data_IF_406663930167
#
_entry.id   IF_406663930167
#
_cell.length_a   1.000
_cell.length_b   1.000
_cell.length_c   1.000
_cell.angle_alpha   90.00
_cell.angle_beta   90.00
_cell.angle_gamma   90.00
#
_symmetry.space_group_name_H-M   'P 1'
#
loop_
_entity.id
_entity.type
_entity.pdbx_description
1 polymer ?
#
# COMPACT_ATOMS: atom_id res chain seq x y z
N UNK A 1 -16.06 -18.87 13.29
CA UNK A 1 -15.65 -17.54 13.78
C UNK A 1 -14.60 -17.12 13.53
N UNK A 2 -14.64 -16.34 12.09
CA UNK A 2 -13.08 -15.81 11.68
C UNK A 2 -12.41 -14.85 12.27
N UNK A 3 -13.08 -13.60 13.17
CA UNK A 3 -12.41 -13.10 14.01
C UNK A 3 -11.64 -13.85 15.13
N UNK A 4 -12.39 -14.71 15.89
CA UNK A 4 -12.12 -15.97 16.85
C UNK A 4 -10.42 -16.44 16.22
N UNK A 5 -10.66 -16.81 14.79
CA UNK A 5 -9.41 -17.07 14.36
C UNK A 5 -8.29 -16.37 14.26
N UNK A 6 -8.59 -14.97 13.74
CA UNK A 6 -7.66 -13.85 13.51
C UNK A 6 -6.97 -13.68 15.04
N UNK A 7 -7.60 -13.63 15.89
CA UNK A 7 -7.25 -12.67 16.87
C UNK A 7 -6.96 -13.93 17.59
N UNK A 8 -6.81 -15.60 18.00
CA UNK A 8 -6.25 -16.02 18.54
C UNK A 8 -5.02 -17.11 18.07
N UNK A 9 -5.37 -16.53 16.93
CA UNK A 9 -4.16 -17.66 16.00
C UNK A 9 -4.68 -19.18 16.51
N UNK A 10 -5.70 -19.86 16.57
CA UNK A 10 -6.34 -21.06 16.69
C UNK A 10 -6.80 -21.42 15.37
N UNK A 11 -6.15 -22.39 14.82
CA UNK A 11 -6.70 -22.99 13.26
C UNK A 11 -7.19 -24.76 13.64
N UNK A 12 -7.49 -24.82 15.06
CA UNK A 12 -8.01 -26.64 15.35
C UNK A 12 -8.96 -26.46 14.56
N UNK A 13 -9.11 -27.34 14.10
CA UNK A 13 -10.91 -28.04 13.55
C UNK A 13 -10.96 -26.76 12.19
N UNK A 14 -10.53 -26.41 11.54
CA UNK A 14 -10.66 -25.78 10.14
C UNK A 14 -9.92 -26.19 8.94
N UNK A 15 -10.92 -26.56 8.36
CA UNK A 15 -10.16 -27.40 6.94
C UNK A 15 -9.06 -26.25 6.19
N UNK A 16 -8.27 -27.18 5.94
CA UNK A 16 -7.01 -26.86 4.99
C UNK A 16 -7.35 -26.51 3.74
N UNK A 17 -7.09 -25.82 3.39
CA UNK A 17 -7.49 -25.05 1.62
C UNK A 17 -6.40 -24.77 0.49
N UNK A 18 -6.28 -25.43 -0.05
CA UNK A 18 -5.62 -24.98 -1.41
C UNK A 18 -6.54 -23.84 -2.46
N UNK A 19 -5.83 -22.99 -2.97
CA UNK A 19 -5.78 -22.20 -4.41
C UNK A 19 -4.46 -23.56 -5.29
N UNK A 20 -5.00 -24.00 -6.22
CA UNK A 20 -3.78 -24.69 -7.24
C UNK A 20 -3.33 -22.88 -8.25
N UNK A 21 -2.23 -23.40 -8.05
CA UNK A 21 -1.62 -22.22 -9.51
C UNK A 21 -1.71 -22.64 -10.70
N UNK A 22 -1.85 -23.93 -10.65
CA UNK A 22 -2.89 -24.46 -12.38
C UNK A 22 -3.85 -24.09 -13.08
N UNK A 23 -3.91 -23.10 -13.96
CA UNK A 23 -5.26 -22.59 -14.60
C UNK A 23 -6.58 -23.83 -14.90
N UNK A 24 -5.96 -24.44 -15.35
CA UNK A 24 -6.84 -25.78 -15.53
C UNK A 24 -7.44 -26.47 -14.58
N UNK A 25 -6.99 -25.99 -12.97
CA UNK A 25 -7.59 -26.41 -11.64
C UNK A 25 -8.30 -24.74 -11.21
N UNK A 26 -9.62 -24.60 -11.75
CA UNK A 26 -10.22 -23.44 -11.27
C UNK A 26 -10.67 -23.63 -9.54
N UNK A 27 -10.85 -22.58 -8.56
CA UNK A 27 -11.56 -22.87 -7.50
C UNK A 27 -11.08 -23.38 -6.20
N UNK A 28 -11.55 -23.44 -5.36
CA UNK A 28 -10.92 -23.98 -3.53
C UNK A 28 -10.89 -25.16 -3.60
N UNK A 29 -10.01 -25.79 -3.23
CA UNK A 29 -9.71 -27.35 -3.12
C UNK A 29 -9.50 -27.44 -1.27
N UNK A 30 -10.34 -28.69 -0.81
CA UNK A 30 -9.75 -29.07 0.73
C UNK A 30 -8.83 -30.37 0.56
N UNK A 31 -7.49 -30.23 1.26
CA UNK A 31 -6.37 -31.37 1.48
C UNK A 31 -6.87 -32.14 2.90
N UNK A 32 -7.12 -33.06 2.82
CA UNK A 32 -7.66 -34.35 3.53
C UNK A 32 -6.71 -35.24 3.63
N UNK A 33 -5.39 -35.32 4.31
CA UNK A 33 -4.10 -36.29 4.22
C UNK A 33 -3.70 -35.98 3.01
N UNK A 34 -3.34 -36.69 2.19
CA UNK A 34 -2.89 -36.69 0.83
C UNK A 34 -3.87 -36.65 -0.32
N UNK A 35 -5.17 -36.61 -0.13
CA UNK A 35 -6.49 -36.57 -1.00
C UNK A 35 -6.60 -34.67 -1.11
N UNK A 36 -6.76 -34.37 -1.92
CA UNK A 36 -7.79 -33.20 -1.92
C UNK A 36 -9.16 -33.12 -3.17
N UNK A 37 -10.21 -32.74 -3.04
CA UNK A 37 -11.32 -32.67 -3.64
C UNK A 37 -11.39 -30.69 -3.36
N UNK A 38 -12.18 -30.68 -4.94
CA UNK A 38 -12.68 -29.15 -5.09
C UNK A 38 -13.90 -29.07 -4.07
N UNK A 39 -13.67 -27.84 -3.51
CA UNK A 39 -14.84 -27.33 -2.34
C UNK A 39 -15.73 -26.33 -2.99
N UNK A 40 -15.24 -25.75 -3.50
CA UNK A 40 -16.22 -25.26 -4.68
C UNK A 40 -15.43 -24.06 -5.93
N UNK A 41 -16.21 -23.30 -6.45
CA UNK A 41 -15.57 -22.26 -7.97
C UNK A 41 -15.54 -21.34 -7.18
N UNK A 42 -14.44 -20.78 -7.19
CA UNK A 42 -14.87 -18.91 -7.02
C UNK A 42 -14.52 -18.00 -8.30
N UNK A 43 -15.83 -16.86 -8.45
CA UNK A 43 -16.00 -16.16 -9.42
C UNK A 43 -14.54 -14.86 -8.83
N UNK A 44 -14.86 -14.34 -7.87
CA UNK A 44 -13.61 -13.20 -7.35
C UNK A 44 -13.29 -13.58 -6.23
N UNK A 45 -11.69 -13.24 -6.02
CA UNK A 45 -10.94 -12.87 -4.99
C UNK A 45 -11.39 -11.90 -4.49
N UNK A 46 -11.22 -11.40 -3.20
CA UNK A 46 -11.38 -10.31 -2.71
C UNK A 46 -10.35 -10.31 -1.25
N UNK A 47 -9.24 -10.15 -1.32
CA UNK A 47 -7.73 -9.83 -0.61
C UNK A 47 -8.43 -8.78 0.54
N UNK A 48 -8.39 -9.46 1.65
CA UNK A 48 -8.46 -8.39 2.89
C UNK A 48 -7.32 -8.56 3.61
N UNK A 49 -5.93 -8.03 3.27
CA UNK A 49 -4.80 -8.36 3.83
C UNK A 49 -3.96 -7.61 3.86
N UNK A 50 -3.11 -7.30 4.98
CA UNK A 50 -2.03 -6.10 5.06
C UNK A 50 -0.78 -6.63 4.98
N UNK A 51 1.02 -5.83 4.37
CA UNK A 51 1.69 -6.03 4.71
C UNK A 51 2.11 -6.85 3.60
N UNK A 52 3.19 -7.46 3.70
CA UNK A 52 4.37 -8.59 3.53
C UNK A 52 3.59 -9.79 3.28
N UNK A 53 3.72 -10.05 1.77
CA UNK A 53 2.99 -10.92 0.88
C UNK A 53 1.96 -10.80 0.52
N UNK A 54 1.36 -9.70 0.91
CA UNK A 54 -0.40 -9.75 0.69
C UNK A 54 -0.09 -8.53 -0.61
N UNK A 55 0.32 -7.08 -0.04
CA UNK A 55 0.76 -6.00 -0.78
C UNK A 55 2.04 -5.85 -1.77
N UNK A 56 3.06 -6.74 -1.63
CA UNK A 56 3.82 -6.91 -2.29
C UNK A 56 3.85 -7.84 -3.71
N UNK A 57 3.43 -7.71 -4.26
CA UNK A 57 2.72 -8.73 -5.58
C UNK A 57 2.77 -10.23 -5.21
N UNK A 58 3.11 -10.84 -4.12
CA UNK A 58 3.44 -12.60 -3.93
C UNK A 58 2.04 -12.61 -3.88
N UNK A 59 1.22 -12.48 -3.62
CA UNK A 59 -0.50 -12.75 -3.28
C UNK A 59 -0.76 -12.61 -5.25
N UNK A 60 -0.24 -11.60 -5.37
CA UNK A 60 -0.98 -11.14 -6.62
C UNK A 60 -0.42 -12.00 -7.55
N UNK A 61 0.76 -12.53 -7.24
CA UNK A 61 1.06 -13.75 -8.38
C UNK A 61 0.63 -14.86 -7.98
N UNK A 62 0.35 -15.37 -7.34
CA UNK A 62 -0.47 -16.37 -6.58
C UNK A 62 -1.95 -16.56 -7.46
N UNK A 63 -2.77 -15.44 -7.84
CA UNK A 63 -3.92 -15.11 -8.32
C UNK A 63 -3.32 -15.15 -9.79
N UNK A 64 -2.90 -14.39 -10.35
CA UNK A 64 -2.30 -14.00 -11.74
C UNK A 64 -2.54 -15.92 -11.80
N UNK A 65 -1.29 -16.53 -11.13
CA UNK A 65 -1.26 -17.84 -11.94
C UNK A 65 -2.16 -19.17 -11.72
N UNK A 66 -2.97 -19.20 -10.85
CA UNK A 66 -4.03 -19.62 -11.02
C UNK A 66 -4.98 -18.99 -11.97
N UNK A 67 -4.86 -18.28 -12.65
CA UNK A 67 -5.83 -17.29 -13.61
C UNK A 67 -7.01 -17.07 -13.21
N UNK A 68 -7.61 -16.99 -12.23
CA UNK A 68 -8.33 -15.78 -11.20
C UNK A 68 -8.94 -14.38 -11.75
N UNK A 69 -10.15 -14.23 -11.27
CA UNK A 69 -9.99 -12.37 -10.78
C UNK A 69 -10.12 -12.09 -9.86
N UNK A 70 -9.54 -11.12 -9.21
CA UNK A 70 -9.29 -10.65 -7.95
C UNK A 70 -9.03 -9.10 -7.91
N UNK A 71 -9.92 -8.68 -6.96
CA UNK A 71 -9.62 -7.26 -6.30
C UNK A 71 -8.40 -6.32 -6.02
N UNK A 72 -8.35 -5.54 -6.39
CA UNK A 72 -6.86 -4.72 -6.24
C UNK A 72 -6.34 -4.60 -7.82
N UNK A 73 -5.26 -4.13 -7.41
CA UNK A 73 -3.52 -3.90 -7.97
C UNK A 73 -3.17 -5.08 -8.54
N UNK A 74 -2.93 -5.15 -9.60
CA UNK A 74 -1.63 -6.03 -10.63
C UNK A 74 -0.39 -6.54 -9.72
N UNK A 75 0.67 -7.40 -10.22
CA UNK A 75 1.59 -8.17 -9.38
C UNK A 75 2.44 -6.67 -9.16
N UNK A 76 2.20 -5.69 -10.80
CA UNK A 76 3.09 -4.53 -11.09
C UNK A 76 2.78 -3.50 -9.93
N UNK A 77 1.27 -3.01 -10.20
CA UNK A 77 0.95 -2.00 -8.92
C UNK A 77 1.34 -2.36 -7.20
N UNK A 78 1.05 -3.19 -6.89
CA UNK A 78 0.93 -4.17 -6.21
C UNK A 78 2.55 -4.12 -5.33
N UNK A 79 3.42 -4.75 -5.88
CA UNK A 79 5.10 -4.48 -5.84
C UNK A 79 5.77 -3.66 -5.65
N UNK A 80 5.68 -2.22 -6.79
CA UNK A 80 5.84 -0.86 -6.92
C UNK A 80 4.96 -0.08 -5.78
N UNK A 81 4.13 -0.18 -5.73
CA UNK A 81 2.94 0.13 -4.37
C UNK A 81 3.51 0.49 -3.19
N UNK A 82 4.28 -1.14 -3.03
CA UNK A 82 4.76 -1.29 -1.49
C UNK A 82 6.35 -0.96 -0.98
N UNK A 83 6.75 -0.91 -2.25
CA UNK A 83 8.54 -0.70 -2.50
C UNK A 83 8.88 0.81 -2.32
N UNK A 84 9.06 1.55 -0.98
CA UNK A 84 9.04 2.83 -0.58
C UNK A 84 9.72 3.50 -1.75
N UNK A 85 11.20 2.79 -1.54
CA UNK A 85 12.11 3.23 -2.56
C UNK A 85 11.68 3.36 -4.26
N UNK A 86 11.50 2.36 -4.97
CA UNK A 86 11.39 2.24 -6.58
C UNK A 86 10.40 3.17 -6.70
N UNK A 87 9.02 3.02 -5.91
CA UNK A 87 7.92 3.60 -5.55
C UNK A 87 8.14 5.58 -5.96
N UNK A 88 9.08 5.71 -5.07
CA UNK A 88 9.70 7.27 -5.13
C UNK A 88 10.20 7.91 -6.25
N UNK A 89 11.08 6.65 -6.87
CA UNK A 89 11.57 6.49 -7.86
C UNK A 89 11.01 6.86 -9.19
N UNK A 90 9.52 6.22 -9.58
CA UNK A 90 8.54 6.12 -10.22
C UNK A 90 7.86 7.15 -10.20
N UNK A 91 7.80 8.01 -8.67
CA UNK A 91 7.06 9.31 -8.78
C UNK A 91 7.53 10.45 -9.07
N UNK A 92 8.97 10.68 -9.04
CA UNK A 92 9.87 11.64 -9.65
C UNK A 92 10.20 11.01 -11.00
N UNK A 93 10.10 10.51 -11.72
CA UNK A 93 10.16 10.44 -13.35
C UNK A 93 8.70 10.75 -13.98
N UNK A 94 7.71 10.73 -13.12
CA UNK A 94 6.52 10.82 -13.82
C UNK A 94 5.91 12.64 -13.17
N UNK A 95 7.25 13.41 -12.53
CA UNK A 95 7.02 14.82 -12.02
C UNK A 95 5.69 14.94 -10.79
N UNK A 96 6.34 14.25 -10.14
CA UNK A 96 5.43 13.53 -8.74
C UNK A 96 5.76 14.29 -7.62
N UNK A 97 5.81 15.39 -6.68
CA UNK A 97 6.61 15.41 -5.62
C UNK A 97 6.89 14.70 -4.73
N UNK A 98 7.48 14.61 -4.01
CA UNK A 98 7.83 13.32 -3.08
C UNK A 98 9.04 14.11 -1.72
N UNK A 99 8.69 13.53 -1.11
CA UNK A 99 9.86 14.40 0.28
C UNK A 99 11.07 13.50 -0.07
N UNK A 100 12.35 14.16 0.12
CA UNK A 100 13.57 14.13 -0.48
C UNK A 100 13.96 12.76 -0.17
N UNK A 101 14.65 11.42 -0.34
CA UNK A 101 15.18 10.55 0.13
C UNK A 101 16.52 9.77 -0.52
N UNK A 102 17.01 9.42 0.13
CA UNK A 102 18.11 8.69 0.05
C UNK A 102 17.98 6.64 0.18
N UNK A 103 18.03 6.37 -0.94
CA UNK A 103 18.20 4.85 -0.39
C UNK A 103 19.08 4.58 -0.45
N UNK A 104 19.78 2.96 0.59
CA UNK A 104 20.76 2.61 1.08
C UNK A 104 21.24 1.26 1.18
N UNK A 105 21.82 0.39 0.78
CA UNK A 105 21.98 -1.35 1.34
C UNK A 105 22.11 -1.29 2.74
N UNK A 106 21.64 -2.19 3.35
CA UNK A 106 22.35 -3.04 4.42
C UNK A 106 23.76 -3.13 4.36
N UNK A 107 24.02 -3.78 3.25
CA UNK A 107 25.92 -4.05 2.91
C UNK A 107 26.58 -2.62 2.82
N UNK A 108 25.97 -1.81 2.30
CA UNK A 108 26.68 -0.18 2.72
C UNK A 108 26.90 0.63 3.86
N UNK A 109 25.71 -0.10 4.93
CA UNK A 109 25.89 0.56 6.22
C UNK A 109 26.80 -0.04 6.91
N UNK A 110 26.56 -1.62 6.49
CA UNK A 110 27.86 -2.29 7.17
C UNK A 110 28.85 -2.29 6.92
N UNK A 111 29.19 -1.45 5.51
CA UNK A 111 30.74 -1.71 5.61
C UNK A 111 31.17 -0.34 5.84
N UNK A 112 30.25 0.78 5.48
CA UNK A 112 30.81 2.44 5.95
C UNK A 112 29.67 2.98 6.27
N UNK A 113 29.11 2.96 7.46
CA UNK A 113 28.24 3.62 8.08
C UNK A 113 28.48 5.62 8.05
N UNK A 114 29.59 5.93 8.35
CA UNK A 114 30.07 7.36 8.23
C UNK A 114 29.58 7.83 7.04
N UNK A 115 29.88 7.13 6.05
CA UNK A 115 29.78 7.70 4.93
C UNK A 115 28.24 7.81 4.18
N UNK A 116 27.56 6.89 4.72
CA UNK A 116 26.18 7.08 4.73
C UNK A 116 25.47 8.13 5.45
N UNK A 117 25.66 8.33 6.55
CA UNK A 117 25.50 9.42 7.39
C UNK A 117 26.18 11.05 6.91
N UNK A 118 27.05 10.69 6.21
CA UNK A 118 28.06 12.16 5.75
C UNK A 118 26.59 12.51 4.20
N UNK A 119 26.66 11.82 3.57
CA UNK A 119 25.41 11.56 2.75
C UNK A 119 24.37 12.32 3.07
N UNK A 120 23.79 11.82 3.95
CA UNK A 120 22.39 11.54 4.47
C UNK A 120 22.41 13.62 4.75
N UNK A 121 23.43 13.96 5.90
CA UNK A 121 23.55 14.89 6.41
C UNK A 121 24.00 16.40 5.31
N UNK A 122 24.27 15.79 4.10
CA UNK A 122 24.44 16.87 3.24
C UNK A 122 23.10 17.32 1.95
N UNK A 123 22.21 16.21 2.44
CA UNK A 123 20.74 16.19 1.72
C UNK A 123 20.15 17.62 2.50
N UNK A 124 20.27 17.32 3.57
CA UNK A 124 19.26 18.57 4.57
C UNK A 124 19.78 18.40 6.38
N UNK A 125 19.11 19.30 6.89
CA UNK A 125 19.22 18.88 8.02
C UNK A 125 18.24 18.06 8.84
N UNK A 126 18.33 17.47 10.24
CA UNK A 126 17.73 17.00 10.79
C UNK A 126 16.36 17.48 11.33
N UNK A 127 15.34 17.09 11.20
CA UNK A 127 15.27 15.57 11.69
C UNK A 127 15.32 14.58 10.46
N UNK A 128 15.76 13.59 10.57
CA UNK A 128 15.31 12.04 9.54
C UNK A 128 14.22 11.34 10.11
N UNK A 129 13.85 10.48 9.07
CA UNK A 129 13.66 9.11 9.44
C UNK A 129 14.12 8.21 8.46
N UNK A 130 14.22 6.90 9.23
CA UNK A 130 14.77 5.67 8.48
C UNK A 130 13.57 4.97 8.64
N UNK A 131 13.60 3.67 7.51
CA UNK A 131 12.88 3.29 6.98
C UNK A 131 12.30 1.98 6.15
N UNK A 132 12.21 0.69 6.30
CA UNK A 132 12.96 -0.25 5.20
C UNK A 132 11.78 -0.24 4.16
N UNK A 133 12.33 -0.29 3.05
CA UNK A 133 11.39 -0.23 1.67
C UNK A 133 10.27 -0.75 1.83
N UNK A 134 10.67 -2.68 2.17
CA UNK A 134 9.01 -3.27 1.81
C UNK A 134 8.23 -3.68 3.36
N UNK A 135 7.91 -2.77 4.15
CA UNK A 135 7.14 -2.90 4.99
C UNK A 135 6.11 -1.86 5.27
N UNK A 136 5.09 -2.39 5.82
CA UNK A 136 4.01 -1.52 5.96
C UNK A 136 3.86 -1.26 7.75
N UNK A 137 2.42 -0.52 8.36
CA UNK A 137 2.36 -0.17 9.69
C UNK A 137 3.59 0.21 10.33
N UNK A 138 4.18 1.21 9.97
CA UNK A 138 5.45 2.15 10.55
C UNK A 138 6.19 1.00 11.71
N UNK A 139 6.53 -0.34 10.94
CA UNK A 139 7.28 -1.33 11.58
C UNK A 139 8.70 -0.93 11.05
N UNK A 140 9.69 -1.04 12.12
CA UNK A 140 11.42 -0.75 11.70
C UNK A 140 11.12 0.58 11.50
N UNK A 141 9.96 2.10 11.70
CA UNK A 141 10.18 3.54 11.05
C UNK A 141 11.46 4.28 12.34
N UNK A 142 12.17 5.05 12.34
CA UNK A 142 12.51 5.07 13.23
C UNK A 142 12.89 7.25 13.16
N UNK A 143 12.18 7.92 13.80
CA UNK A 143 12.32 9.70 13.61
C UNK A 143 13.97 9.96 14.46
N UNK A 144 14.81 10.21 13.56
CA UNK A 144 15.80 10.77 13.82
C UNK A 144 16.18 11.89 13.89
N UNK A 145 16.94 12.53 15.80
CA UNK A 145 16.78 14.13 15.59
C UNK A 145 18.34 14.49 15.68
N UNK A 146 18.95 13.61 15.49
CA UNK A 146 20.92 13.80 15.56
C UNK A 146 21.44 12.67 15.25
N UNK A 147 22.45 12.56 14.84
CA UNK A 147 23.28 11.63 14.54
C UNK A 147 23.26 10.11 14.90
N UNK A 148 23.23 10.30 16.13
CA UNK A 148 23.28 8.87 17.13
C UNK A 148 21.94 8.82 17.17
N UNK A 149 20.71 8.84 16.74
CA UNK A 149 19.57 8.48 16.67
C UNK A 149 19.54 7.97 15.00
N UNK A 150 20.17 8.62 14.39
CA UNK A 150 20.26 7.78 13.03
C UNK A 150 20.60 7.24 12.53
N UNK A 151 22.06 6.62 13.51
CA UNK A 151 23.41 5.35 13.11
C UNK A 151 21.95 4.01 13.75
N UNK A 152 21.16 4.46 15.14
CA UNK A 152 20.41 3.33 15.74
C UNK A 152 19.05 3.13 14.74
N UNK A 153 18.29 4.36 14.11
CA UNK A 153 17.69 3.74 13.02
C UNK A 153 17.67 3.51 12.17
N UNK A 154 19.36 3.85 11.53
CA UNK A 154 19.90 2.60 9.93
C UNK A 154 19.69 1.15 10.66
N UNK A 155 20.43 0.91 11.96
CA UNK A 155 20.73 -0.63 12.19
C UNK A 155 19.39 -1.13 12.88
N UNK A 156 18.20 -0.65 12.61
CA UNK A 156 16.58 -1.05 13.14
C UNK A 156 15.92 -1.50 12.28
N UNK A 157 16.36 -0.22 10.92
CA UNK A 157 15.37 -0.44 9.87
C UNK A 157 15.74 -1.42 8.68
N UNK A 158 17.52 -1.58 9.03
CA UNK A 158 18.07 -2.73 8.41
C UNK A 158 17.91 -4.08 9.09
N UNK A 159 17.17 -4.67 9.79
CA UNK A 159 16.95 -5.59 10.62
C UNK A 159 15.90 -6.24 9.72
N UNK A 160 14.98 -5.30 9.18
CA UNK A 160 13.98 -5.26 8.50
C UNK A 160 13.37 -5.98 7.08
N UNK A 161 14.43 -5.01 6.61
CA UNK A 161 14.63 -5.19 4.62
C UNK A 161 16.15 -4.77 3.95
N UNK A 162 16.51 -5.26 3.80
CA UNK A 162 18.16 -5.21 2.79
C UNK A 162 18.09 -3.85 2.12
N UNK A 163 17.36 -3.22 2.26
CA UNK A 163 17.22 -1.77 1.22
C UNK A 163 16.49 -0.86 2.40
N UNK A 164 17.24 0.03 2.66
CA UNK A 164 16.89 1.09 4.14
C UNK A 164 16.46 2.64 3.08
N UNK A 165 15.60 3.51 3.78
CA UNK A 165 15.35 4.72 3.15
C UNK A 165 15.86 5.60 4.44
N UNK A 166 16.51 6.93 3.86
CA UNK A 166 16.52 7.77 4.49
C UNK A 166 16.28 9.24 4.37
N UNK A 167 15.09 9.05 4.68
CA UNK A 167 13.93 10.50 4.20
C UNK A 167 13.68 11.95 4.80
N UNK A 168 14.11 12.80 4.21
CA UNK A 168 13.70 14.14 5.43
C UNK A 168 12.35 14.29 5.97
N UNK A 169 12.35 14.69 7.26
CA UNK A 169 11.47 14.97 8.24
C UNK A 169 11.11 16.24 7.78
N UNK A 170 9.76 16.02 7.90
CA UNK A 170 8.75 17.52 8.09
C UNK A 170 8.47 17.97 9.21
N UNK A 171 8.58 19.06 9.72
CA UNK A 171 8.56 19.87 11.31
C UNK A 171 6.49 19.33 11.70
N UNK A 172 6.17 19.81 11.05
CA UNK A 172 5.17 20.40 11.09
C UNK A 172 3.85 19.95 9.94
N UNK A 173 3.07 18.53 9.98
CA UNK A 173 3.02 17.79 8.73
C UNK A 173 1.11 17.76 9.09
N UNK A 174 0.43 17.90 8.11
CA UNK A 174 -1.09 17.62 7.78
C UNK A 174 -1.34 16.26 7.00
N UNK A 175 -1.53 15.35 7.63
CA UNK A 175 -1.85 13.93 7.10
C UNK A 175 -2.76 13.88 6.14
N UNK A 176 -2.98 13.95 4.62
CA UNK A 176 -3.92 13.80 3.74
C UNK A 176 -3.86 12.25 3.47
N UNK A 177 -5.33 11.80 3.26
CA UNK A 177 -5.64 10.34 2.82
C UNK A 177 -6.54 10.84 1.50
N UNK A 178 -6.41 10.00 0.28
CA UNK A 178 -7.33 10.15 -0.74
C UNK A 178 -7.74 8.57 -1.51
N UNK A 179 -9.08 8.21 -1.68
CA UNK A 179 -9.33 7.09 -1.93
C UNK A 179 -9.13 6.89 -3.56
N UNK A 180 -8.22 6.26 -4.36
CA UNK A 180 -8.65 5.58 -5.57
C UNK A 180 -9.68 4.59 -5.58
N UNK A 181 -10.01 4.24 -7.00
CA UNK A 181 -10.94 3.49 -7.42
C UNK A 181 -11.31 3.91 -8.50
N UNK A 182 -11.14 2.09 -9.53
CA UNK A 182 -11.18 2.26 -10.86
C UNK A 182 -10.00 1.55 -11.89
N UNK A 183 -10.08 0.75 -12.99
CA UNK A 183 -8.76 0.68 -13.69
C UNK A 183 -8.19 1.95 -14.87
N UNK A 184 -8.37 1.44 -15.72
CA UNK A 184 -7.86 2.92 -16.89
C UNK A 184 -8.13 3.76 -16.43
N UNK A 185 -9.70 4.14 -16.02
CA UNK A 185 -9.84 5.68 -16.09
C UNK A 185 -10.63 5.78 -14.24
N UNK A 186 -9.26 6.01 -13.51
CA UNK A 186 -9.72 5.82 -11.75
C UNK A 186 -9.98 7.29 -11.34
N UNK A 187 -11.15 7.29 -10.43
CA UNK A 187 -11.58 8.40 -9.53
C UNK A 187 -11.10 8.57 -8.76
N UNK A 188 -11.08 9.76 -8.18
CA UNK A 188 -10.49 9.84 -6.64
C UNK A 188 -11.64 10.71 -5.68
N UNK A 189 -11.72 10.19 -4.46
CA UNK A 189 -12.71 10.74 -3.52
C UNK A 189 -12.79 12.05 -3.22
N UNK A 190 -13.16 12.31 -2.46
CA UNK A 190 -12.89 13.83 -1.44
C UNK A 190 -11.28 13.52 -0.28
N UNK A 191 -10.93 14.23 0.20
CA UNK A 191 -9.44 14.45 0.90
C UNK A 191 -10.70 14.10 2.20
N UNK A 192 -9.56 13.11 2.98
CA UNK A 192 -9.56 13.29 4.32
C UNK A 192 -8.32 13.49 5.33
N UNK A 193 -8.64 13.98 6.27
CA UNK A 193 -7.17 14.39 7.22
C UNK A 193 -7.20 13.32 8.48
N UNK A 194 -6.20 13.17 8.37
CA UNK A 194 -5.94 12.51 9.55
C UNK A 194 -5.33 13.03 10.98
N UNK A 195 -5.90 13.35 12.16
CA UNK A 195 -5.78 13.84 13.31
C UNK A 195 -4.48 12.80 14.44
N UNK A 196 -3.81 13.17 14.42
CA UNK A 196 -2.95 12.52 15.18
C UNK A 196 -3.04 12.61 16.56
N UNK A 197 -3.30 11.82 17.13
CA UNK A 197 -3.60 11.70 18.84
C UNK A 197 -2.00 11.60 19.50
N UNK A 198 -0.82 11.57 19.20
CA UNK A 198 0.09 12.02 19.34
C UNK A 198 1.50 12.46 18.38
N UNK A 199 2.37 12.98 18.63
CA UNK A 199 3.36 13.59 17.70
C UNK A 199 4.13 12.33 16.73
N UNK A 200 3.49 11.30 16.67
CA UNK A 200 4.12 10.14 15.89
C UNK A 200 3.16 9.47 15.61
N UNK A 201 2.83 8.99 14.34
CA UNK A 201 1.57 8.04 14.38
C UNK A 201 1.97 6.58 14.54
N UNK A 202 2.10 5.90 15.29
CA UNK A 202 2.46 4.89 15.58
C UNK A 202 1.37 3.64 15.16
N UNK A 203 2.05 2.47 15.10
CA UNK A 203 0.98 1.02 14.45
C UNK A 203 0.13 1.50 16.00
N UNK A 204 0.22 1.64 17.46
CA UNK A 204 -0.68 1.41 18.31
C UNK A 204 -2.11 2.83 18.45
N UNK A 205 -1.53 3.86 17.67
CA UNK A 205 -1.80 4.71 17.37
C UNK A 205 -2.99 4.57 16.53
N UNK A 206 -3.07 3.68 15.24
CA UNK A 206 -3.48 3.03 13.90
C UNK A 206 -4.26 2.23 14.31
N UNK A 207 -3.91 1.29 15.21
CA UNK A 207 -5.14 -0.01 14.95
C UNK A 207 -5.57 -0.40 16.95
N UNK A 208 -5.04 0.01 17.81
CA UNK A 208 -5.62 -0.35 19.25
C UNK A 208 -6.15 1.15 19.78
N UNK A 209 -5.85 2.22 19.90
CA UNK A 209 -6.07 3.40 20.57
C UNK A 209 -7.97 4.21 20.11
N UNK A 210 -7.75 3.66 18.65
CA UNK A 210 -8.49 4.22 17.81
C UNK A 210 -9.45 5.80 18.40
N UNK A 211 -8.29 6.72 18.90
CA UNK A 211 -8.18 7.79 19.38
C UNK A 211 -7.73 8.71 18.26
N UNK A 212 -7.42 8.71 17.06
CA UNK A 212 -7.25 9.66 15.55
C UNK A 212 -8.31 10.26 15.15
N UNK A 213 -8.48 11.44 15.41
CA UNK A 213 -9.69 12.16 14.96
C UNK A 213 -9.70 12.05 13.08
N UNK A 214 -10.62 12.13 12.16
CA UNK A 214 -10.88 11.94 11.24
C UNK A 214 -12.18 13.66 10.93
N UNK A 215 -11.25 14.20 10.05
CA UNK A 215 -12.13 15.72 9.25
C UNK A 215 -12.21 14.43 7.49
N UNK A 216 -13.49 14.14 7.25
CA UNK A 216 -14.22 14.20 6.16
C UNK A 216 -15.09 14.86 5.66
N UNK A 217 -15.53 15.27 4.47
CA UNK A 217 -13.84 16.10 3.84
C UNK A 217 -12.63 16.87 4.80
N UNK A 218 -11.52 16.41 4.58
CA UNK A 218 -10.37 17.24 4.72
C UNK A 218 -10.62 19.20 4.43
N UNK A 219 -10.11 19.79 5.67
CA UNK A 219 -10.75 21.45 5.52
C UNK A 219 -9.49 22.32 4.56
N UNK A 220 -9.36 21.42 3.46
CA UNK A 220 -9.02 22.10 2.74
C UNK A 220 -9.42 23.17 1.47
N UNK A 221 -8.39 24.06 0.90
CA UNK A 221 -8.72 25.19 -0.19
C UNK A 221 -9.58 24.25 -1.51
N UNK A 222 -10.53 24.64 -2.09
CA UNK A 222 -10.47 24.14 -3.44
C UNK A 222 -9.61 23.63 -4.43
N UNK A 223 -8.88 24.63 -4.75
CA UNK A 223 -7.36 24.11 -5.74
C UNK A 223 -6.97 22.99 -4.81
N UNK A 224 -6.58 23.19 -3.51
CA UNK A 224 -5.69 22.07 -3.16
C UNK A 224 -6.14 20.98 -3.37
N UNK A 225 -7.17 21.14 -2.68
CA UNK A 225 -8.53 19.19 -2.95
C UNK A 225 -8.45 19.04 -4.24
N UNK A 226 -8.33 19.62 -5.33
CA UNK A 226 -8.26 19.22 -6.81
C UNK A 226 -7.22 19.30 -6.92
N UNK A 227 -6.10 19.86 -7.01
CA UNK A 227 -4.60 19.17 -6.99
C UNK A 227 -4.33 17.74 -6.42
N UNK A 228 -4.42 17.74 -5.07
CA UNK A 228 -4.16 16.55 -4.45
C UNK A 228 -4.78 15.34 -4.90
N UNK A 229 -6.37 15.39 -5.48
CA UNK A 229 -6.98 14.47 -6.21
C UNK A 229 -6.52 13.85 -7.57
N UNK A 230 -6.22 14.86 -8.53
CA UNK A 230 -5.34 15.14 -9.44
C UNK A 230 -3.90 14.08 -9.83
N UNK A 231 -2.98 14.24 -8.12
CA UNK A 231 -1.72 13.87 -8.37
C UNK A 231 -2.15 12.42 -7.78
N UNK A 232 -3.06 12.00 -7.28
CA UNK A 232 -3.63 10.83 -6.46
C UNK A 232 -3.88 9.76 -7.52
N UNK A 233 -4.51 10.63 -8.74
CA UNK A 233 -4.74 9.35 -9.97
C UNK A 233 -3.76 9.69 -10.98
N UNK A 234 -2.53 10.64 -10.67
CA UNK A 234 -1.61 10.50 -11.52
C UNK A 234 -0.57 9.51 -11.32
N UNK A 235 -0.48 9.10 -9.75
CA UNK A 235 0.18 8.13 -9.05
C UNK A 235 -0.10 6.84 -9.05
N UNK A 236 -1.26 6.48 -8.89
CA UNK A 236 -2.37 5.15 -9.13
C UNK A 236 -1.99 5.40 -10.30
N UNK A 237 -2.01 5.54 -11.48
CA UNK A 237 -1.80 5.32 -13.27
C UNK A 237 -0.62 4.94 -13.36
N UNK A 238 0.49 6.03 -12.59
CA UNK A 238 2.42 5.37 -12.75
C UNK A 238 2.65 4.39 -12.35
N UNK A 239 2.27 3.31 -11.40
CA UNK A 239 2.33 2.23 -11.06
C UNK A 239 1.15 1.46 -11.59
N UNK A 240 0.68 2.06 -12.57
CA UNK A 240 0.12 0.39 -13.08
C UNK A 240 -0.95 -0.18 -12.31
N UNK A 241 -1.74 0.59 -11.10
CA UNK A 241 -2.35 0.25 -9.86
C UNK A 241 -3.82 -0.20 -10.77
N UNK A 242 -5.04 -0.66 -10.08
CA UNK A 242 -6.37 -0.94 -10.29
C UNK A 242 -6.90 -1.52 -9.51
N UNK A 243 -8.16 -1.22 -9.84
CA UNK A 243 -9.43 -1.73 -8.81
C UNK A 243 -9.19 -0.91 -7.78
N UNK A 244 -8.60 -0.48 -6.68
CA UNK A 244 -8.16 0.27 -5.55
C UNK A 244 -7.19 0.82 -5.11
N UNK A 245 -7.05 1.76 -4.13
CA UNK A 245 -5.59 2.39 -3.61
C UNK A 245 -6.29 3.12 -2.55
N UNK A 246 -5.57 3.35 -1.26
CA UNK A 246 -5.51 4.67 -0.77
C UNK A 246 -4.00 5.42 -0.85
N UNK A 247 -3.92 7.06 -1.32
CA UNK A 247 -2.83 7.61 -1.95
C UNK A 247 -2.41 8.36 -0.38
N UNK A 248 -1.82 8.64 0.28
CA UNK A 248 -1.66 9.42 1.08
C UNK A 248 -0.27 10.42 0.96
N UNK A 249 -0.22 11.89 1.42
CA UNK A 249 -0.02 12.73 1.54
C UNK A 249 0.36 13.98 2.67
N UNK A 250 1.52 13.92 2.52
CA UNK A 250 2.00 15.42 3.77
C UNK A 250 1.76 16.43 3.20
N UNK A 251 1.15 17.55 3.91
CA UNK A 251 1.53 18.90 3.62
C UNK A 251 1.90 19.37 4.60
N UNK A 252 3.23 20.41 4.43
CA UNK A 252 3.86 20.82 5.41
C UNK A 252 3.30 22.44 5.67
N UNK A 253 3.57 22.43 6.93
CA UNK A 253 1.90 23.50 7.64
C UNK A 253 2.92 25.34 7.34
N UNK A 254 4.24 24.74 7.28
CA UNK A 254 5.17 25.52 7.18
C UNK A 254 5.11 26.46 5.52
N UNK A 255 5.20 25.37 4.87
CA UNK A 255 5.03 26.43 3.12
C UNK A 255 4.45 25.86 2.22
N UNK A 256 3.25 25.47 2.60
CA UNK A 256 1.66 24.39 2.02
C UNK A 256 2.52 23.60 1.27
N UNK A 257 4.17 23.03 0.92
CA UNK A 257 4.07 22.41 0.03
C UNK A 257 3.19 21.12 0.46
N UNK A 258 3.12 19.98 -1.04
CA UNK A 258 2.34 18.93 -0.65
C UNK A 258 3.34 17.66 -1.58
N UNK A 259 3.23 17.29 -0.80
CA UNK A 259 4.54 15.67 -0.92
C UNK A 259 3.12 14.57 -1.41
N UNK A 260 3.41 13.51 -2.13
CA UNK A 260 2.70 11.88 -2.20
C UNK A 260 4.04 11.58 -1.13
N UNK A 261 3.62 10.36 -0.09
CA UNK A 261 4.31 9.85 1.09
C UNK A 261 3.81 8.63 0.52
N UNK A 262 3.06 7.71 0.56
CA UNK A 262 2.87 6.83 -0.36
C UNK A 262 1.57 6.01 -0.64
N UNK A 263 1.27 4.78 -1.76
CA UNK A 263 0.81 4.43 -1.52
C UNK A 263 -0.02 3.02 -1.57
N UNK A 264 -1.00 2.76 -0.69
CA UNK A 264 -1.69 1.42 0.16
C UNK A 264 -2.61 0.88 -0.87
N UNK A 265 -2.02 -0.40 -1.84
CA UNK A 265 -2.92 -0.85 -2.75
C UNK A 265 -4.08 -2.04 -1.84
N UNK A 266 -3.65 -2.45 -1.00
CA UNK A 266 -4.46 -3.24 -0.28
C UNK A 266 -4.59 -2.37 1.12
N UNK A 267 -6.19 -1.23 0.84
CA UNK A 267 -5.82 -0.23 2.02
C UNK A 267 -7.04 -0.72 3.60
N UNK A 268 -6.58 -0.51 4.72
CA UNK A 268 -8.29 -0.95 5.40
C UNK A 268 -9.94 -0.98 5.03
N UNK A 269 -10.19 -2.19 4.88
CA UNK A 269 -11.51 -1.84 4.33
C UNK A 269 -12.41 -2.39 5.17
N UNK A 270 -12.65 -1.91 7.15
CA UNK A 270 -13.51 -2.55 7.78
C UNK A 270 -14.64 -0.72 7.98
N UNK A 271 -15.73 -0.45 8.21
CA UNK A 271 -16.64 0.44 8.44
C UNK A 271 -16.09 1.77 9.14
N UNK A 272 -14.82 1.21 10.37
CA UNK A 272 -13.79 2.33 10.35
C UNK A 272 -12.85 3.24 9.86
N UNK A 273 -12.10 1.87 8.85
CA UNK A 273 -11.22 2.67 8.08
C UNK A 273 -11.28 3.73 7.26
N UNK A 274 -10.72 4.66 6.75
CA UNK A 274 -10.90 5.88 5.84
C UNK A 274 -10.88 5.35 4.79
N UNK A 275 -10.93 4.38 3.58
CA UNK A 275 -10.78 4.39 2.45
C UNK A 275 -12.29 4.11 2.08
N UNK A 276 -13.17 3.06 2.80
CA UNK A 276 -14.70 3.37 2.65
C UNK A 276 -15.52 4.41 2.78
N UNK A 277 -14.86 5.39 4.19
CA UNK A 277 -15.55 6.60 4.56
C UNK A 277 -15.17 7.57 3.83
N UNK A 278 -13.98 7.68 2.37
CA UNK A 278 -13.86 8.59 1.80
C UNK A 278 -15.10 8.76 0.74
N UNK A 279 -15.38 7.16 -0.05
CA UNK A 279 -16.29 7.08 -0.87
C UNK A 279 -17.31 7.00 0.00
N UNK A 280 -18.27 7.06 0.56
CA UNK A 280 -19.04 7.54 1.15
C UNK A 280 -19.74 8.71 1.55
N UNK A 281 -18.34 9.18 1.70
CA UNK A 281 -18.12 10.83 1.58
C UNK A 281 -18.25 11.90 0.30
N UNK A 282 -18.17 10.89 -0.64
CA UNK A 282 -18.05 11.01 -2.39
C UNK A 282 -19.42 10.45 -2.98
N UNK A 283 -20.71 10.07 -2.28
CA UNK A 283 -21.34 9.83 -2.44
C UNK A 283 -21.96 8.40 -3.21
N UNK A 284 -20.55 7.32 -2.69
CA UNK A 284 -20.75 5.66 -3.24
C UNK A 284 -20.85 4.92 -1.59
N UNK A 285 -21.83 4.61 -1.76
CA UNK A 285 -22.06 3.49 -0.03
C UNK A 285 -21.43 2.86 -0.32
N UNK A 286 -21.43 2.35 0.99
CA UNK A 286 -20.09 0.75 0.85
C UNK A 286 -20.34 -0.17 0.44
N UNK A 287 -22.03 -0.70 0.36
CA UNK A 287 -22.44 -1.79 -0.38
C UNK A 287 -22.06 -1.69 -2.13
N UNK A 288 -22.36 -0.11 -2.74
CA UNK A 288 -22.19 -0.15 -3.68
C UNK A 288 -20.82 -0.32 -4.34
N UNK A 289 -19.74 0.29 -3.22
CA UNK A 289 -18.39 0.27 -3.13
C UNK A 289 -18.15 -1.05 -4.03
N UNK A 290 -18.66 -2.15 -2.77
CA UNK A 290 -17.95 -3.54 -2.67
C UNK A 290 -18.39 -4.36 -4.24
N UNK A 291 -19.73 -3.86 -4.43
CA UNK A 291 -20.13 -4.39 -6.02
C UNK A 291 -19.39 -3.58 -7.34
N UNK A 292 -19.15 -2.29 -7.21
CA UNK A 292 -18.33 -1.81 -8.03
C UNK A 292 -16.51 -2.43 -8.13
N UNK A 293 -16.24 -2.61 -6.81
CA UNK A 293 -15.04 -3.12 -6.46
C UNK A 293 -15.19 -4.98 -7.68
N UNK A 294 -15.74 -5.94 -7.46
CA UNK A 294 -16.23 -7.06 -7.83
C UNK A 294 -16.17 -6.82 -9.41
N UNK A 295 -16.82 -5.67 -9.76
CA UNK A 295 -17.45 -5.55 -11.39
C UNK A 295 -16.24 -4.96 -11.90
N UNK A 296 -14.94 -4.11 -11.32
CA UNK A 296 -13.44 -3.63 -11.97
C UNK A 296 -12.92 -4.93 -11.90
N UNK A 297 -12.90 -6.04 -10.71
CA UNK A 297 -12.01 -7.16 -10.48
C UNK A 297 -12.23 -7.88 -12.05
N UNK A 298 -13.90 -7.95 -12.50
CA UNK A 298 -13.85 -8.58 -13.43
C UNK A 298 -13.83 -8.16 -15.20
N UNK A 299 -13.49 -6.64 -15.20
CA UNK A 299 -13.49 -5.97 -15.90
C UNK A 299 -11.77 -6.15 -16.24
N UNK A 300 -11.15 -6.37 -15.45
CA UNK A 300 -9.80 -6.35 -15.56
C UNK A 300 -9.55 -8.02 -15.82
N UNK A 301 -10.47 -8.94 -15.06
CA UNK A 301 -10.06 -10.32 -15.79
C UNK A 301 -9.86 -10.36 -17.21
N UNK A 302 -11.51 -9.95 -17.71
CA UNK A 302 -11.26 -10.28 -19.05
C UNK A 302 -10.49 -8.95 -20.16
N UNK A 303 -10.04 -8.27 -19.87
CA UNK A 303 -8.73 -7.56 -20.29
C UNK A 303 -7.66 -8.10 -20.28
N UNK A 304 -7.24 -9.05 -19.46
CA UNK A 304 -6.27 -9.51 -19.01
C UNK A 304 -6.22 -10.48 -20.36
N UNK A 305 -7.48 -11.54 -20.21
CA UNK A 305 -7.83 -12.57 -21.45
C UNK A 305 -7.55 -12.42 -22.32
N UNK A 306 -7.43 -10.68 -23.21
CA UNK A 306 -7.33 -10.65 -24.41
C UNK A 306 -5.96 -10.74 -24.87
N UNK A 307 -4.99 -11.21 -24.26
CA UNK A 307 -3.87 -10.65 -24.20
C UNK A 307 -3.30 -12.35 -24.56
N UNK A 308 -2.44 -11.97 -25.48
CA UNK A 308 -1.72 -13.71 -26.24
C UNK A 308 -0.23 -14.12 -25.57
N UNK A 309 -0.89 -15.21 -25.04
CA UNK A 309 0.72 -15.86 -24.35
C UNK A 309 1.15 -17.01 -25.09
N UNK A 310 0.81 -17.33 -26.11
CA UNK A 310 1.32 -18.43 -27.80
C UNK A 310 1.24 -18.00 -28.54
N UNK A 311 2.73 -17.35 -28.91
CA UNK A 311 2.93 -17.20 -30.61
C UNK A 311 3.42 -18.72 -31.41
N UNK A 312 1.76 -18.26 -32.26
CA UNK A 312 2.50 -19.58 -33.46
C UNK A 312 2.48 -18.83 -34.67
N UNK A 313 4.17 -19.02 -34.71
CA UNK A 313 4.73 -18.73 -36.06
C UNK A 313 3.97 -19.37 -36.98
N UNK A 314 3.25 -18.81 -37.87
CA UNK A 314 2.38 -19.05 -39.11
C UNK A 314 1.30 -19.72 -39.20
N UNK A 315 0.11 -19.22 -39.07
CA UNK A 315 -1.02 -19.78 -40.23
C UNK A 315 -1.16 -18.90 -40.93
#
# INVERSE_FOLDING_TARGET
>A
DAIGVLENGKTDGLEHVILSPDPSESGLYVLRGSEYSKLTDIDVFFPVMHGTYSEDGTMQGLLEMADVAYVGAGVVGAAVGMDKGIFKDVMVANDIPVVDTLVVLRSEIEQDMEAIIRKAEAMCAYPFFTKPANMGSSVGVTKCNNRSDLQEGLFEAAAYDRRVLIQRGIAHVREIEVSVLGNDDPQASVPGEVLPSREFYSYESKYIDGTSGLLIPAPLPTETTELIRQIAVRAYKAIDCAGLARVDFMIDKDTDAIYLNEINTIPGFTKISMYPKLWEATDLPYAKLVDRLIDLALERKAERDRTKHEYRSGA
#
